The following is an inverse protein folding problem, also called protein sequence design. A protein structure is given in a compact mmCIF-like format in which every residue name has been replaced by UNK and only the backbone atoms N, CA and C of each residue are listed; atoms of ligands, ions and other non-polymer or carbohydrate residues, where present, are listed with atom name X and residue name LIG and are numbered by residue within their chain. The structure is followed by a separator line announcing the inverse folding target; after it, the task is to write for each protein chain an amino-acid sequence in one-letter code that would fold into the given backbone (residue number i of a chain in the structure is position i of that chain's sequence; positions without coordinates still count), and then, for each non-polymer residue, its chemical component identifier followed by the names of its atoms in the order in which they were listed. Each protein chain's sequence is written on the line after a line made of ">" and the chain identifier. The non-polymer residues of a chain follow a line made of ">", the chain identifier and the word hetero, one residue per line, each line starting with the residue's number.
data_IF_522586183748
#
_entry.id   IF_522586183748
#
_cell.length_a   1.000
_cell.length_b   1.000
_cell.length_c   1.000
_cell.angle_alpha   90.00
_cell.angle_beta   90.00
_cell.angle_gamma   90.00
#
_symmetry.space_group_name_H-M   'P 1'
#
loop_
_entity.id
_entity.type
_entity.pdbx_description
1 polymer ?
#
# COMPACT_ATOMS: atom_id res chain seq x y z
N UNK A 1 -14.55 6.39 8.88
CA UNK A 1 -15.38 6.76 7.32
C UNK A 1 -16.14 5.07 7.25
N UNK A 2 -17.09 4.64 7.24
CA UNK A 2 -17.71 3.55 7.37
C UNK A 2 -17.70 3.20 6.07
N UNK A 3 -17.51 2.16 4.94
CA UNK A 3 -17.37 1.59 4.42
C UNK A 3 -18.14 0.34 3.66
N UNK A 4 -19.21 0.82 2.69
CA UNK A 4 -20.22 -0.30 2.63
C UNK A 4 -20.13 -0.83 1.35
N UNK A 5 -19.23 -2.30 1.29
CA UNK A 5 -19.22 -3.23 0.04
C UNK A 5 -17.90 -3.08 -0.61
N UNK A 6 -17.20 -1.84 -0.65
CA UNK A 6 -15.46 -1.73 -1.37
C UNK A 6 -14.69 -0.99 -0.31
N UNK A 7 -13.68 -2.21 -0.39
CA UNK A 7 -12.51 -1.43 0.65
C UNK A 7 -11.65 -0.53 -0.19
N UNK A 8 -11.25 0.66 0.54
CA UNK A 8 -10.04 1.31 -0.27
C UNK A 8 -9.20 0.82 0.27
N UNK A 9 -8.18 0.86 -0.92
CA UNK A 9 -6.72 0.58 -0.84
C UNK A 9 -5.79 1.61 -0.64
N UNK A 10 -4.44 1.58 -0.42
CA UNK A 10 -3.58 2.97 -0.16
C UNK A 10 -2.07 2.02 -0.80
N UNK A 11 -1.69 2.73 -1.98
CA UNK A 11 -0.29 2.39 -1.76
C UNK A 11 0.55 2.59 -0.85
N UNK A 12 2.13 1.79 -0.76
CA UNK A 12 2.71 2.24 -0.01
C UNK A 12 3.53 3.53 -0.22
N UNK A 13 3.03 4.67 0.53
CA UNK A 13 3.36 5.96 0.14
C UNK A 13 5.09 6.39 0.06
N UNK A 14 5.83 6.78 -0.72
CA UNK A 14 7.47 6.89 -0.96
C UNK A 14 8.15 5.71 -1.75
N UNK A 15 7.34 4.25 -1.11
CA UNK A 15 7.93 2.82 -1.79
C UNK A 15 8.57 2.57 -1.96
N UNK A 16 9.45 2.86 -3.04
CA UNK A 16 11.36 3.36 -3.46
C UNK A 16 11.62 4.39 -3.35
N UNK A 17 12.28 5.39 -2.38
CA UNK A 17 12.65 6.62 -3.10
C UNK A 17 13.13 6.97 -4.12
N UNK A 18 14.36 5.92 -4.55
CA UNK A 18 15.46 5.91 -5.81
C UNK A 18 14.48 6.05 -6.86
N UNK A 19 13.37 5.98 -7.05
CA UNK A 19 12.37 5.29 -8.17
C UNK A 19 11.48 7.01 -8.20
N UNK A 20 11.47 7.64 -7.43
CA UNK A 20 10.63 8.73 -7.40
C UNK A 20 11.30 10.21 -8.40
N UNK A 21 10.56 10.89 -8.87
CA UNK A 21 10.57 11.53 -9.72
C UNK A 21 11.41 12.79 -8.93
N UNK A 22 11.28 13.64 -7.85
CA UNK A 22 12.04 14.38 -7.47
C UNK A 22 13.55 14.16 -7.04
N UNK A 23 13.31 12.55 -6.92
CA UNK A 23 14.88 12.26 -6.01
C UNK A 23 15.73 12.10 -7.49
N UNK A 24 15.43 11.61 -8.67
CA UNK A 24 16.40 11.83 -9.82
C UNK A 24 16.30 13.19 -9.66
N UNK A 25 15.34 14.32 -9.87
CA UNK A 25 15.50 15.63 -10.29
C UNK A 25 17.05 16.26 -9.20
N UNK A 26 17.04 15.98 -8.09
CA UNK A 26 17.95 16.24 -7.06
C UNK A 26 19.28 15.62 -7.21
N UNK A 27 19.57 14.70 -7.94
CA UNK A 27 20.97 13.74 -8.59
C UNK A 27 21.45 12.84 -7.00
N UNK A 28 19.70 12.86 -6.91
CA UNK A 28 20.28 11.61 -6.09
C UNK A 28 20.74 10.06 -6.68
N UNK A 29 21.33 9.63 -5.69
CA UNK A 29 22.10 8.05 -6.12
C UNK A 29 21.33 7.32 -6.26
N UNK A 30 21.01 6.37 -6.86
CA UNK A 30 20.33 5.15 -7.18
C UNK A 30 21.09 3.75 -6.63
N UNK A 31 21.24 3.61 -5.14
CA UNK A 31 21.34 2.55 -5.05
C UNK A 31 20.51 1.36 -4.91
N UNK A 32 20.66 0.03 -5.78
CA UNK A 32 19.71 -1.21 -5.56
C UNK A 32 19.16 -1.66 -4.44
N UNK A 33 18.11 -1.06 -4.41
CA UNK A 33 16.88 -1.83 -3.05
C UNK A 33 15.97 -2.49 -3.62
N UNK A 34 16.57 -3.86 -3.52
CA UNK A 34 15.48 -4.55 -4.60
C UNK A 34 14.36 -5.21 -3.89
N UNK A 35 13.99 -4.50 -2.29
CA UNK A 35 12.98 -5.10 -1.33
C UNK A 35 11.93 -3.52 -1.51
N UNK A 36 12.47 -2.28 -1.65
CA UNK A 36 11.82 -1.39 -1.95
C UNK A 36 11.72 -1.46 -2.95
N UNK A 37 11.78 -1.73 -4.12
CA UNK A 37 11.25 -1.88 -5.83
C UNK A 37 10.41 -2.98 -5.53
N UNK A 38 10.07 -4.01 -5.15
CA UNK A 38 8.92 -4.73 -4.80
C UNK A 38 7.88 -4.40 -4.37
N UNK A 39 8.38 -3.96 -2.72
CA UNK A 39 7.55 -2.91 -2.42
C UNK A 39 6.35 -1.66 -3.07
N UNK A 40 7.54 -1.28 -3.80
CA UNK A 40 6.77 -0.15 -4.53
C UNK A 40 6.06 -0.25 -5.94
N UNK A 41 6.53 -1.46 -6.06
CA UNK A 41 5.35 -2.20 -7.62
C UNK A 41 4.29 -2.92 -7.20
N UNK A 42 4.48 -3.32 -5.55
CA UNK A 42 3.12 -4.73 -5.27
C UNK A 42 2.27 -3.99 -4.07
N UNK A 43 3.21 -3.43 -3.00
CA UNK A 43 2.84 -3.25 -2.28
C UNK A 43 1.71 -1.67 -1.46
N UNK A 44 0.75 -2.33 -0.96
CA UNK A 44 -0.52 -1.61 -0.74
C UNK A 44 -0.65 -1.93 0.73
N UNK A 45 -1.19 -0.82 1.14
CA UNK A 45 -2.16 -1.48 2.58
C UNK A 45 -3.86 -1.10 2.73
N UNK A 46 -4.19 -1.82 3.26
CA UNK A 46 -5.92 -2.19 3.49
C UNK A 46 -5.90 -1.00 5.01
N UNK A 47 -7.05 -0.72 5.12
CA UNK A 47 -7.92 -0.04 6.28
C UNK A 47 -7.41 -1.00 7.55
N UNK A 48 -6.96 0.05 8.69
CA UNK A 48 -6.88 -0.72 10.06
C UNK A 48 -6.70 0.36 10.84
N UNK A 49 -8.04 0.42 10.77
CA UNK A 49 -8.79 1.64 12.23
C UNK A 49 -8.77 0.87 13.53
N UNK A 50 -8.91 1.83 14.37
CA UNK A 50 -9.69 1.11 15.81
C UNK A 50 -11.00 1.03 15.52
N UNK A 51 -12.13 1.60 14.84
CA UNK A 51 -12.80 1.63 14.35
C UNK A 51 -13.50 0.77 13.52
N UNK A 52 -13.11 0.00 13.15
CA UNK A 52 -13.97 -0.98 12.11
C UNK A 52 -14.76 -1.78 12.72
N UNK A 53 -15.79 -2.33 12.16
CA UNK A 53 -17.09 -2.82 12.27
C UNK A 53 -16.33 -4.48 12.10
N UNK A 54 -17.33 -5.53 12.24
CA UNK A 54 -16.70 -7.35 12.26
C UNK A 54 -16.91 -7.27 10.75
N UNK A 55 -18.42 -6.47 10.73
CA UNK A 55 -18.68 -6.46 8.84
C UNK A 55 -17.53 -6.38 8.01
N UNK A 56 -16.92 -5.02 7.84
CA UNK A 56 -16.34 -4.46 8.06
C UNK A 56 -15.13 -5.62 7.76
N UNK A 57 -14.61 -5.98 8.92
CA UNK A 57 -12.98 -6.70 8.80
C UNK A 57 -13.75 -8.23 7.90
N UNK A 58 -14.72 -8.22 7.98
CA UNK A 58 -15.26 -9.67 7.49
C UNK A 58 -14.78 -9.37 6.02
N UNK A 59 -15.70 -8.55 5.66
CA UNK A 59 -15.78 -7.97 4.32
C UNK A 59 -13.73 -8.07 3.78
N UNK A 60 -12.83 -7.23 4.45
CA UNK A 60 -11.80 -7.44 4.16
C UNK A 60 -10.74 -8.75 4.12
N UNK A 61 -11.05 -9.54 4.84
CA UNK A 61 -10.83 -10.85 4.72
C UNK A 61 -11.21 -12.06 4.11
N UNK A 62 -12.49 -11.28 3.34
CA UNK A 62 -13.10 -12.04 2.55
C UNK A 62 -12.18 -12.03 1.06
N UNK A 63 -11.90 -10.87 0.91
CA UNK A 63 -11.28 -9.86 -0.56
C UNK A 63 -9.84 -10.51 -1.14
N UNK A 64 -9.36 -10.94 0.86
CA UNK A 64 -8.07 -11.23 0.54
C UNK A 64 -7.92 -12.93 0.61
N UNK A 65 -8.99 -13.20 0.90
CA UNK A 65 -9.00 -15.38 0.49
C UNK A 65 -8.38 -15.46 -1.18
N UNK A 66 -7.76 -16.42 -1.10
CA UNK A 66 -7.16 -17.08 -2.26
C UNK A 66 -8.07 -17.88 -2.48
N UNK A 67 -8.70 -18.21 -3.68
CA UNK A 67 -9.08 -19.21 -3.95
C UNK A 67 -9.16 -20.85 -3.54
#
# INVERSE_FOLDING_TARGET
>A
KKFSGKVEIRPIVGGSIPEQPFFIDLGGQIEDCPNAKKIHQFGFYIPNRDDLTEEEINTILNLLKED
#
